data_IF_582373815678
#
_entry.id   IF_582373815678
#
_cell.length_a   1.000
_cell.length_b   1.000
_cell.length_c   1.000
_cell.angle_alpha   90.00
_cell.angle_beta   90.00
_cell.angle_gamma   90.00
#
_symmetry.space_group_name_H-M   'P 1'
#
loop_
_entity.id
_entity.type
_entity.pdbx_description
1 polymer ?
#
# COMPACT_ATOMS: atom_id res chain seq x y z
N UNK A 1 -17.70 12.19 -33.27
CA UNK A 1 -16.78 12.22 -31.64
C UNK A 1 -18.09 12.98 -31.17
N UNK A 2 -18.40 12.76 -29.83
CA UNK A 2 -18.85 12.97 -28.52
C UNK A 2 -18.82 14.57 -28.27
N UNK A 3 -19.51 15.49 -27.85
CA UNK A 3 -19.36 16.91 -27.69
C UNK A 3 -18.43 17.36 -26.52
N UNK A 4 -18.65 15.84 -25.32
CA UNK A 4 -18.07 15.78 -24.20
C UNK A 4 -16.99 14.19 -24.30
N UNK A 5 -15.84 13.94 -24.53
CA UNK A 5 -15.20 12.61 -23.90
C UNK A 5 -14.53 12.60 -22.90
N UNK A 6 -15.32 13.06 -21.89
CA UNK A 6 -15.11 12.67 -20.35
C UNK A 6 -15.17 11.20 -19.68
N UNK A 7 -14.22 10.90 -19.40
CA UNK A 7 -14.20 9.41 -19.41
C UNK A 7 -13.60 9.62 -17.39
N UNK A 8 -14.21 8.24 -16.24
CA UNK A 8 -14.02 7.97 -15.32
C UNK A 8 -13.72 6.75 -14.79
N UNK A 9 -12.90 6.46 -13.79
CA UNK A 9 -12.53 5.19 -13.15
C UNK A 9 -12.52 4.94 -11.87
N UNK A 10 -13.30 4.10 -11.05
CA UNK A 10 -13.44 3.80 -10.04
C UNK A 10 -12.33 2.54 -9.52
N UNK A 11 -11.40 2.11 -8.86
CA UNK A 11 -11.30 1.20 -8.33
C UNK A 11 -11.10 1.30 -6.86
N UNK A 12 -11.49 -0.09 -5.94
CA UNK A 12 -11.65 -0.43 -5.13
C UNK A 12 -10.89 -1.95 -4.97
N UNK A 13 -9.41 -1.53 -4.40
CA UNK A 13 -8.71 -2.54 -3.99
C UNK A 13 -8.75 -3.23 -2.40
N UNK A 14 -8.97 -4.47 -2.03
CA UNK A 14 -9.36 -5.27 -0.85
C UNK A 14 -8.25 -6.00 -0.64
N UNK A 15 -7.17 -6.06 0.28
CA UNK A 15 -5.89 -6.59 0.52
C UNK A 15 -5.86 -6.81 2.44
N UNK A 16 -5.79 -8.35 2.52
CA UNK A 16 -6.22 -8.72 3.51
C UNK A 16 -4.80 -10.11 4.05
N UNK A 17 -3.75 -9.94 5.00
CA UNK A 17 -2.89 -10.91 5.31
C UNK A 17 -2.39 -11.10 6.81
N UNK A 18 -2.60 -12.20 7.13
CA UNK A 18 -2.09 -12.79 8.34
C UNK A 18 -0.99 -13.71 8.43
N UNK A 19 0.08 -13.17 9.37
CA UNK A 19 0.67 -14.23 9.23
C UNK A 19 1.81 -14.18 10.59
N UNK A 20 2.29 -15.39 11.18
CA UNK A 20 3.09 -15.46 12.49
C UNK A 20 3.88 -16.23 12.48
N UNK A 21 5.24 -16.07 13.13
CA UNK A 21 6.70 -16.27 13.07
C UNK A 21 6.90 -16.65 14.55
N UNK A 22 7.42 -17.76 15.04
CA UNK A 22 8.60 -17.81 16.03
C UNK A 22 9.69 -18.62 15.72
N UNK A 23 10.57 -18.16 16.95
CA UNK A 23 12.18 -18.45 16.09
C UNK A 23 12.68 -18.70 17.96
N UNK A 24 13.45 -19.94 18.11
CA UNK A 24 13.80 -20.10 19.33
C UNK A 24 15.09 -20.62 19.24
N UNK A 25 16.02 -20.12 20.09
CA UNK A 25 18.04 -20.10 19.93
C UNK A 25 18.08 -18.51 20.68
N UNK A 26 19.94 -18.20 20.53
CA UNK A 26 20.17 -17.25 20.60
C UNK A 26 19.90 -16.08 20.01
N UNK A 27 18.93 -15.43 19.87
CA UNK A 27 17.90 -14.27 19.73
C UNK A 27 19.10 -12.54 19.98
N UNK A 28 19.46 -12.24 18.95
CA UNK A 28 20.03 -10.60 18.92
C UNK A 28 18.63 -9.74 18.28
N UNK A 29 18.28 -8.60 18.90
CA UNK A 29 17.64 -7.70 18.50
C UNK A 29 18.33 -6.66 17.51
N UNK A 30 18.53 -6.63 16.22
CA UNK A 30 19.35 -5.97 15.35
C UNK A 30 18.60 -4.32 15.15
N UNK A 31 17.79 -4.18 15.21
CA UNK A 31 16.77 -2.98 15.44
C UNK A 31 16.22 -2.45 16.34
N UNK A 32 16.21 -3.12 17.51
CA UNK A 32 15.95 -2.30 18.34
C UNK A 32 16.05 -2.15 19.54
N UNK A 33 17.33 -1.09 19.12
CA UNK A 33 18.49 -0.28 19.93
C UNK A 33 19.20 -1.62 20.64
N UNK A 34 20.50 -1.60 20.05
CA UNK A 34 21.40 -2.84 19.92
C UNK A 34 22.20 -2.44 21.40
N UNK A 35 21.75 -1.79 22.44
CA UNK A 35 22.97 -1.71 23.22
C UNK A 35 22.77 -3.23 24.40
N UNK A 36 21.44 -3.67 24.89
CA UNK A 36 20.87 -4.41 25.27
C UNK A 36 21.42 -6.14 24.60
N UNK A 37 21.10 -6.15 23.46
CA UNK A 37 21.52 -7.20 22.46
C UNK A 37 22.97 -7.93 22.55
N UNK A 38 23.88 -6.72 22.88
CA UNK A 38 25.46 -7.38 23.53
C UNK A 38 25.64 -8.15 24.92
N UNK A 39 24.28 -7.94 25.66
CA UNK A 39 24.47 -8.42 26.91
C UNK A 39 23.39 -9.37 27.37
N UNK A 40 22.41 -9.62 26.65
CA UNK A 40 21.27 -10.10 27.12
C UNK A 40 20.96 -11.04 25.74
N UNK A 41 20.81 -12.10 25.49
CA UNK A 41 20.09 -13.45 24.59
C UNK A 41 18.97 -13.24 24.73
N UNK A 42 17.85 -13.55 23.87
CA UNK A 42 16.32 -14.11 24.25
C UNK A 42 16.16 -15.22 23.28
N UNK A 43 15.99 -16.21 24.35
CA UNK A 43 15.96 -18.32 24.25
C UNK A 43 14.78 -18.12 22.79
N UNK A 44 13.28 -16.99 23.06
CA UNK A 44 12.40 -17.23 22.24
C UNK A 44 11.86 -15.88 21.68
N UNK A 45 11.79 -15.49 20.41
CA UNK A 45 10.69 -14.60 19.44
C UNK A 45 9.61 -15.06 18.84
N UNK A 46 8.31 -14.06 18.87
CA UNK A 46 7.65 -14.76 18.25
C UNK A 46 6.85 -13.01 17.83
N UNK A 47 6.39 -13.01 16.70
CA UNK A 47 6.25 -12.12 15.59
C UNK A 47 4.56 -12.11 15.48
N UNK A 48 3.20 -11.67 15.53
CA UNK A 48 2.41 -12.16 14.54
C UNK A 48 2.01 -10.24 14.11
N UNK A 49 1.13 -10.57 12.64
CA UNK A 49 1.37 -9.32 12.06
C UNK A 49 0.11 -9.93 10.91
N UNK A 50 -0.74 -8.94 11.14
CA UNK A 50 -2.48 -8.99 10.14
C UNK A 50 -2.09 -7.41 9.74
N UNK A 51 -2.81 -7.43 8.44
CA UNK A 51 -2.86 -5.94 8.06
C UNK A 51 -4.19 -6.43 6.89
N UNK A 52 -4.84 -5.52 7.02
CA UNK A 52 -5.96 -5.16 6.20
C UNK A 52 -5.83 -4.13 5.82
N UNK A 53 -6.24 -3.41 4.09
CA UNK A 53 -5.44 -2.62 3.04
C UNK A 53 -6.89 -2.33 2.04
N UNK A 54 -7.42 -1.16 2.72
CA UNK A 54 -8.49 -0.91 2.07
C UNK A 54 -8.18 0.36 1.15
N UNK A 55 -8.45 0.60 -0.11
CA UNK A 55 -7.94 1.82 -0.63
C UNK A 55 -9.22 1.92 -1.78
N UNK A 56 -9.71 2.90 -1.81
CA UNK A 56 -11.13 3.74 -2.70
C UNK A 56 -9.87 4.42 -3.89
N UNK A 57 -10.02 4.23 -5.40
CA UNK A 57 -9.09 4.79 -5.93
C UNK A 57 -10.19 5.99 -7.00
N UNK A 58 -10.60 7.09 -7.47
CA UNK A 58 -11.26 7.90 -8.26
C UNK A 58 -10.21 8.55 -9.38
N UNK A 59 -10.22 8.41 -10.44
CA UNK A 59 -9.65 9.34 -11.51
C UNK A 59 -11.24 9.55 -12.28
N UNK A 60 -11.23 10.81 -12.77
CA UNK A 60 -11.75 11.26 -13.86
C UNK A 60 -10.77 12.21 -14.56
N UNK A 61 -11.30 11.75 -15.99
CA UNK A 61 -10.35 12.39 -17.00
C UNK A 61 -11.21 13.00 -18.40
N UNK A 62 -10.49 13.72 -19.15
CA UNK A 62 -11.04 13.95 -20.45
C UNK A 62 -9.70 14.14 -21.71
N UNK A 63 -10.12 13.07 -22.90
CA UNK A 63 -9.18 13.16 -23.94
C UNK A 63 -9.70 14.30 -24.26
N UNK A 64 -8.56 14.91 -25.18
CA UNK A 64 -8.67 16.02 -26.34
C UNK A 64 -7.48 16.18 -27.67
N UNK A 65 -7.44 16.44 -28.27
CA UNK A 65 -7.03 16.29 -29.75
C UNK A 65 -6.52 17.27 -29.75
N UNK A 66 -4.79 17.55 -29.30
CA UNK A 66 -4.28 18.68 -30.05
C UNK A 66 -3.39 18.56 -31.85
N UNK A 67 -3.37 17.83 -32.67
CA UNK A 67 -3.45 17.91 -33.11
C UNK A 67 -4.07 16.37 -34.08
N UNK A 68 -3.80 16.03 -35.51
CA UNK A 68 -4.21 15.12 -36.25
C UNK A 68 -3.11 13.46 -35.62
N UNK A 69 -2.44 13.54 -35.06
CA UNK A 69 -1.18 13.10 -34.26
C UNK A 69 -0.84 12.97 -32.52
N UNK A 70 -1.37 13.73 -31.79
CA UNK A 70 -1.07 14.15 -30.23
C UNK A 70 -2.95 14.43 -30.32
N UNK A 71 -2.78 13.62 -29.50
CA UNK A 71 -3.92 14.04 -28.24
C UNK A 71 -3.60 13.47 -26.54
N UNK A 72 -4.15 14.33 -25.63
CA UNK A 72 -3.40 14.94 -24.41
C UNK A 72 -4.83 14.49 -23.47
N UNK A 73 -4.81 13.78 -22.17
CA UNK A 73 -6.19 13.58 -21.51
C UNK A 73 -5.41 13.74 -19.90
N UNK A 74 -5.58 15.52 -19.31
CA UNK A 74 -5.70 15.69 -18.26
C UNK A 74 -6.43 14.83 -17.08
N UNK A 75 -5.70 14.62 -16.00
CA UNK A 75 -7.15 14.08 -15.36
C UNK A 75 -7.04 14.50 -14.22
N UNK A 76 -8.09 14.40 -12.87
CA UNK A 76 -7.90 14.48 -11.75
C UNK A 76 -8.32 13.51 -10.62
N UNK A 77 -7.48 12.82 -9.90
CA UNK A 77 -7.79 11.66 -9.05
C UNK A 77 -8.00 11.80 -7.49
N UNK A 78 -8.57 10.86 -6.68
CA UNK A 78 -8.58 11.14 -5.44
C UNK A 78 -8.22 9.45 -5.14
N UNK A 79 -7.42 9.70 -4.24
CA UNK A 79 -7.54 7.97 -3.80
C UNK A 79 -7.19 8.34 -1.84
N UNK A 80 -8.62 7.37 -1.59
CA UNK A 80 -8.68 7.55 -0.04
C UNK A 80 -8.79 6.04 0.41
N UNK A 81 -8.42 5.74 1.40
CA UNK A 81 -8.40 4.38 2.39
C UNK A 81 -8.00 4.13 3.59
N UNK A 82 -8.49 2.78 4.06
CA UNK A 82 -8.35 2.69 5.52
C UNK A 82 -7.23 1.59 5.80
N UNK A 83 -6.12 1.65 6.42
CA UNK A 83 -4.91 0.44 6.47
C UNK A 83 -4.79 0.49 7.99
N UNK A 84 -5.41 -0.96 8.72
CA UNK A 84 -5.31 -1.40 9.98
C UNK A 84 -3.82 -2.67 10.02
N UNK A 85 -3.12 -2.33 11.15
CA UNK A 85 -1.99 -3.12 11.12
C UNK A 85 -2.12 -3.47 12.53
N UNK A 86 -2.17 -4.49 13.09
CA UNK A 86 -1.64 -5.08 14.25
C UNK A 86 -0.77 -6.39 14.77
#
# INVERSE_FOLDING_TARGET
MGYDDWDSQVSYTWFQTHSASQISGDITAAYLGSKAALYNSYESASIKWALAYNILDLDLGRSFLVSCSLSLRPSIGLKGGWIDQT
#
